data_IF_017536743331
#
_entry.id   IF_017536743331
#
_cell.length_a   1.000
_cell.length_b   1.000
_cell.length_c   1.000
_cell.angle_alpha   90.00
_cell.angle_beta   90.00
_cell.angle_gamma   90.00
#
_symmetry.space_group_name_H-M   'P 1'
#
loop_
_entity.id
_entity.type
_entity.pdbx_description
1 polymer ?
#
# COMPACT_ATOMS: atom_id res chain seq x y z
N UNK A 1 -6.23 -4.28 -1.12
CA UNK A 1 -6.36 -6.15 -1.09
C UNK A 1 -6.17 -6.36 0.22
N UNK A 2 -7.09 -7.52 1.00
CA UNK A 2 -6.39 -7.93 2.16
C UNK A 2 -5.09 -9.11 1.80
N UNK A 3 -4.14 -8.76 3.11
CA UNK A 3 -2.91 -9.49 2.57
C UNK A 3 -2.94 -10.83 3.84
N UNK A 4 -2.93 -11.83 3.14
CA UNK A 4 -2.74 -13.20 4.07
C UNK A 4 -1.66 -12.58 5.57
N UNK A 5 -2.41 -12.71 6.40
CA UNK A 5 -1.24 -12.24 8.05
C UNK A 5 -1.09 -10.99 8.32
N UNK A 6 -1.89 -10.36 7.37
CA UNK A 6 -1.91 -8.53 7.76
C UNK A 6 -3.36 -7.92 7.62
N UNK A 7 -4.03 -8.28 9.33
CA UNK A 7 -5.56 -7.48 9.06
C UNK A 7 -5.50 -6.41 8.47
N UNK A 8 -4.63 -5.29 8.26
CA UNK A 8 -4.63 -4.00 7.39
C UNK A 8 -4.92 -4.36 5.90
N UNK A 9 -5.61 -3.58 5.11
CA UNK A 9 -6.03 -3.75 3.55
C UNK A 9 -4.86 -3.12 2.87
N UNK A 10 -3.68 -3.45 2.16
CA UNK A 10 -2.85 -3.08 0.96
C UNK A 10 -3.50 -2.29 -0.09
N UNK A 11 -3.19 -0.98 -0.26
CA UNK A 11 -3.68 0.05 -1.20
C UNK A 11 -2.56 0.17 -2.60
N UNK A 12 -2.95 0.16 -3.38
CA UNK A 12 -1.81 0.29 -4.83
C UNK A 12 -2.78 1.75 -5.75
N UNK A 13 -1.62 2.67 -5.66
CA UNK A 13 -1.36 3.88 -6.50
C UNK A 13 -0.67 4.07 -7.50
N UNK A 14 -1.40 4.80 -8.17
CA UNK A 14 -0.32 4.82 -9.66
C UNK A 14 -0.37 6.68 -9.60
N UNK A 15 0.92 6.78 -10.12
CA UNK A 15 1.45 8.30 -10.47
C UNK A 15 0.10 8.94 -11.46
N UNK A 16 -0.70 10.50 -10.91
CA UNK A 16 -1.52 10.82 -11.77
C UNK A 16 -1.00 11.21 -12.99
N UNK A 17 0.36 12.11 -12.90
CA UNK A 17 0.96 12.26 -13.69
C UNK A 17 0.96 11.33 -15.39
N UNK A 18 0.48 11.98 -16.59
CA UNK A 18 0.60 11.44 -18.03
C UNK A 18 1.20 10.77 -18.39
N UNK A 19 1.87 9.40 -18.42
CA UNK A 19 2.74 8.74 -18.91
C UNK A 19 3.66 8.28 -17.92
N UNK A 20 3.55 8.83 -16.73
CA UNK A 20 4.32 8.59 -15.80
C UNK A 20 4.07 6.78 -15.54
N UNK A 21 5.54 6.30 -15.40
CA UNK A 21 5.23 4.78 -15.20
C UNK A 21 5.41 4.31 -13.61
N UNK A 22 5.23 5.05 -12.68
CA UNK A 22 5.59 5.18 -11.25
C UNK A 22 4.28 4.43 -10.86
N UNK A 23 4.15 3.15 -9.76
CA UNK A 23 3.47 2.70 -9.26
C UNK A 23 3.86 2.43 -7.81
N UNK A 24 3.25 2.24 -6.71
CA UNK A 24 3.57 2.00 -5.22
C UNK A 24 2.19 1.02 -4.93
N UNK A 25 2.65 0.65 -3.84
CA UNK A 25 1.34 0.07 -2.64
C UNK A 25 1.98 0.87 -1.44
N UNK A 26 0.72 0.76 -1.08
CA UNK A 26 0.59 1.16 0.71
C UNK A 26 0.12 0.33 1.56
N UNK A 27 0.69 -0.40 2.65
CA UNK A 27 -0.07 -0.89 3.61
C UNK A 27 0.59 -0.81 4.87
N UNK A 28 -0.14 -1.04 5.87
CA UNK A 28 0.29 -0.87 7.53
C UNK A 28 0.50 -2.11 8.16
N UNK A 29 1.67 -1.81 9.04
CA UNK A 29 2.75 -2.89 9.52
C UNK A 29 1.10 -4.02 10.66
N UNK A 30 1.59 -5.16 10.48
CA UNK A 30 0.71 -5.99 10.77
C UNK A 30 0.35 -5.85 12.58
N UNK A 31 2.21 -5.51 12.87
CA UNK A 31 1.97 -5.22 14.38
C UNK A 31 2.11 -4.46 14.83
N UNK A 32 2.62 -3.07 14.13
CA UNK A 32 2.28 -1.56 14.91
C UNK A 32 1.49 -1.23 13.25
N UNK A 33 0.40 -0.43 13.75
CA UNK A 33 -0.60 -0.43 13.13
C UNK A 33 0.01 1.32 13.23
N UNK A 34 0.91 2.17 13.62
CA UNK A 34 0.99 3.46 13.37
C UNK A 34 2.04 3.49 12.31
N UNK A 35 2.89 1.81 11.79
CA UNK A 35 3.93 2.06 10.78
C UNK A 35 3.12 2.10 9.45
N UNK A 36 3.49 2.65 8.45
CA UNK A 36 3.23 2.91 6.98
C UNK A 36 4.16 2.32 6.64
N UNK A 37 4.23 1.20 5.45
CA UNK A 37 4.76 0.46 4.53
C UNK A 37 4.45 0.92 2.94
#
# INVERSE_FOLDING_TARGET
KLVKGNPNPRSYYRCSNPGCPVKKHVERDSHDVKLVI
#
